data_IF_574334032662
#
_entry.id   IF_574334032662
#
_cell.length_a   1.000
_cell.length_b   1.000
_cell.length_c   1.000
_cell.angle_alpha   90.00
_cell.angle_beta   90.00
_cell.angle_gamma   90.00
#
_symmetry.space_group_name_H-M   'P 1'
#
loop_
_entity.id
_entity.type
_entity.pdbx_description
1 polymer ?
#
# COMPACT_ATOMS: atom_id res chain seq x y z
N UNK A 1 12.02 65.09 -34.63
CA UNK A 1 10.88 64.98 -34.48
C UNK A 1 10.16 64.38 -34.59
N UNK A 2 9.73 64.10 -33.53
CA UNK A 2 8.65 62.40 -33.00
C UNK A 2 9.38 61.51 -32.96
N UNK A 3 8.71 61.34 -31.20
CA UNK A 3 9.04 60.09 -30.17
C UNK A 3 8.22 59.42 -30.54
N UNK A 4 8.90 57.34 -30.27
CA UNK A 4 8.14 56.41 -30.78
C UNK A 4 8.62 55.74 -29.49
N UNK A 5 7.85 55.93 -27.95
CA UNK A 5 7.77 55.22 -27.11
C UNK A 5 7.69 53.74 -27.88
N UNK A 6 8.08 52.75 -26.88
CA UNK A 6 8.04 51.09 -27.21
C UNK A 6 6.76 50.58 -26.10
N UNK A 7 5.71 50.40 -26.56
CA UNK A 7 4.45 49.82 -25.48
C UNK A 7 4.76 48.62 -25.52
N UNK A 8 5.93 47.55 -24.57
CA UNK A 8 6.02 46.51 -24.01
C UNK A 8 6.52 46.17 -23.09
N UNK A 9 5.91 46.41 -22.28
CA UNK A 9 6.80 45.92 -20.65
C UNK A 9 5.38 45.85 -19.51
N UNK A 10 4.35 45.38 -20.09
CA UNK A 10 3.31 44.97 -18.92
C UNK A 10 2.17 43.92 -19.14
N UNK A 11 2.90 42.99 -20.03
CA UNK A 11 2.12 41.94 -19.88
C UNK A 11 2.52 40.61 -19.10
N UNK A 12 4.19 40.93 -18.86
CA UNK A 12 4.77 39.65 -18.14
C UNK A 12 4.31 39.70 -16.83
N UNK A 13 3.84 40.68 -15.69
CA UNK A 13 4.03 40.80 -14.58
C UNK A 13 2.52 39.63 -14.04
N UNK A 14 1.47 39.77 -14.63
CA UNK A 14 0.32 39.71 -14.00
C UNK A 14 -0.40 37.89 -14.07
N UNK A 15 0.35 36.95 -14.67
CA UNK A 15 0.09 35.56 -14.27
C UNK A 15 0.90 35.00 -13.31
N UNK A 16 2.53 35.93 -12.65
CA UNK A 16 3.37 35.53 -11.45
C UNK A 16 2.37 36.06 -9.76
N UNK A 17 1.54 37.35 -10.39
CA UNK A 17 1.10 38.05 -9.13
C UNK A 17 -0.22 36.89 -8.84
N UNK A 18 -0.68 36.49 -9.74
CA UNK A 18 -2.59 35.75 -9.31
C UNK A 18 -1.82 34.35 -9.01
N UNK A 19 -1.05 33.76 -9.68
CA UNK A 19 -0.37 32.34 -9.02
C UNK A 19 0.17 32.99 -7.70
N UNK A 20 0.61 33.73 -6.71
CA UNK A 20 1.41 34.31 -5.74
C UNK A 20 -0.20 33.97 -5.00
N UNK A 21 -0.95 34.99 -5.45
CA UNK A 21 -2.15 34.98 -4.67
C UNK A 21 -2.82 34.21 -4.74
N UNK A 22 -2.97 32.96 -5.42
CA UNK A 22 -3.50 31.84 -5.51
C UNK A 22 -3.07 30.78 -4.43
N UNK A 23 -1.65 30.82 -4.22
CA UNK A 23 -0.90 30.18 -3.25
C UNK A 23 -0.76 31.15 -1.91
N UNK A 24 -0.61 31.99 -1.52
CA UNK A 24 -1.09 32.88 -0.82
C UNK A 24 -2.93 32.60 0.00
N UNK A 25 -3.73 32.41 -0.63
CA UNK A 25 -5.11 32.40 -0.42
C UNK A 25 -5.22 30.52 -0.31
N UNK A 26 -4.49 29.85 -1.05
CA UNK A 26 -4.09 28.40 -0.54
C UNK A 26 -3.43 28.18 0.60
N UNK A 27 -2.56 28.91 1.21
CA UNK A 27 -1.82 29.04 2.34
C UNK A 27 -2.32 29.53 3.80
N UNK A 28 -3.23 30.77 2.85
CA UNK A 28 -4.16 31.25 3.99
C UNK A 28 -5.21 31.08 3.78
N UNK A 29 -5.75 29.73 4.37
CA UNK A 29 -7.56 29.63 4.63
C UNK A 29 -7.38 30.45 5.33
N UNK A 30 -8.44 31.08 5.85
CA UNK A 30 -8.70 32.05 7.13
C UNK A 30 -9.16 30.49 8.43
N UNK A 31 -8.60 30.75 8.85
CA UNK A 31 -9.04 29.69 10.19
C UNK A 31 -10.77 29.79 10.02
N UNK A 32 -10.68 28.64 9.68
CA UNK A 32 -12.49 28.55 9.75
C UNK A 32 -13.10 28.99 11.00
N UNK A 33 -14.19 29.46 10.41
CA UNK A 33 -14.94 30.55 11.63
C UNK A 33 -15.79 29.55 12.29
N UNK A 34 -15.81 27.86 12.45
CA UNK A 34 -15.79 27.34 13.02
C UNK A 34 -16.02 26.05 12.42
N UNK A 35 -16.42 24.28 12.52
CA UNK A 35 -16.28 23.47 12.54
C UNK A 35 -18.02 22.86 11.15
N UNK A 36 -17.94 22.36 10.52
CA UNK A 36 -18.92 22.06 9.36
C UNK A 36 -19.74 20.90 10.03
N UNK A 37 -21.22 21.45 9.92
CA UNK A 37 -22.24 20.08 10.66
C UNK A 37 -22.06 19.09 10.29
N UNK A 38 -21.76 18.43 8.65
CA UNK A 38 -21.31 17.45 7.91
C UNK A 38 -20.05 17.10 8.79
N UNK A 39 -18.90 17.69 8.86
CA UNK A 39 -17.95 16.86 9.66
C UNK A 39 -18.04 16.70 10.56
N UNK A 40 -18.49 17.30 11.29
CA UNK A 40 -18.84 17.49 13.22
C UNK A 40 -19.84 15.99 13.15
N UNK A 41 -20.63 15.65 12.27
CA UNK A 41 -21.90 14.70 12.27
C UNK A 41 -21.19 13.75 11.64
N UNK A 42 -20.10 13.51 10.96
CA UNK A 42 -19.06 12.18 10.19
C UNK A 42 -17.94 11.67 11.45
N UNK A 43 -17.79 12.60 12.08
CA UNK A 43 -16.52 12.53 13.14
C UNK A 43 -17.44 11.79 14.59
N UNK A 44 -18.72 12.74 14.40
CA UNK A 44 -19.60 11.67 15.66
C UNK A 44 -20.21 10.33 15.34
N UNK A 45 -20.35 10.02 14.63
CA UNK A 45 -20.57 9.04 14.11
C UNK A 45 -19.53 8.00 13.96
N UNK A 46 -18.52 8.54 13.58
CA UNK A 46 -17.34 7.61 13.10
C UNK A 46 -16.11 7.44 14.47
N UNK A 47 -16.92 8.44 15.73
CA UNK A 47 -16.86 7.87 16.97
C UNK A 47 -17.12 6.52 17.95
N UNK A 48 -18.05 6.12 17.42
CA UNK A 48 -19.71 5.72 18.10
C UNK A 48 -19.43 4.27 17.19
N UNK A 49 -20.01 3.71 15.69
CA UNK A 49 -20.20 2.91 14.94
C UNK A 49 -18.68 3.01 13.84
N UNK A 50 -18.41 1.95 13.14
CA UNK A 50 -17.89 1.22 11.86
C UNK A 50 -18.56 2.17 10.21
N UNK A 51 -17.51 2.90 9.78
CA UNK A 51 -18.03 2.85 8.85
C UNK A 51 -19.11 1.97 7.78
N UNK A 52 -18.84 0.72 8.05
CA UNK A 52 -19.35 -0.51 7.83
C UNK A 52 -20.70 -0.44 8.30
N UNK A 53 -20.72 -0.39 9.28
CA UNK A 53 -22.32 -0.09 10.18
C UNK A 53 -23.31 1.30 9.78
N UNK A 54 -22.19 2.17 10.02
CA UNK A 54 -22.75 3.56 8.96
C UNK A 54 -23.50 3.24 7.76
N UNK A 55 -22.72 2.67 6.88
CA UNK A 55 -23.33 2.34 4.78
C UNK A 55 -24.47 1.47 5.86
N UNK A 56 -24.33 0.44 6.63
CA UNK A 56 -25.36 -1.02 6.12
C UNK A 56 -26.81 0.02 6.42
N UNK A 57 -26.39 0.66 7.59
CA UNK A 57 -27.51 1.62 8.42
C UNK A 57 -28.48 2.37 7.48
N UNK A 58 -27.74 3.12 6.28
CA UNK A 58 -28.31 3.81 5.50
C UNK A 58 -29.03 2.94 4.57
N UNK A 59 -28.45 1.64 3.52
CA UNK A 59 -28.94 1.21 3.16
C UNK A 59 -30.72 0.21 3.22
N UNK A 60 -30.30 0.22 5.15
CA UNK A 60 -31.77 -0.46 5.39
C UNK A 60 -32.85 0.44 5.79
N UNK A 61 -32.45 1.47 5.87
CA UNK A 61 -33.28 3.09 5.84
C UNK A 61 -34.35 3.01 5.05
N UNK A 62 -35.56 3.37 5.39
CA UNK A 62 -36.81 2.98 4.57
C UNK A 62 -36.91 4.27 3.83
N UNK A 63 -36.30 5.43 4.39
CA UNK A 63 -36.56 6.61 4.05
C UNK A 63 -35.47 7.59 4.60
N UNK A 64 -34.64 8.21 4.10
CA UNK A 64 -33.72 9.84 4.41
C UNK A 64 -34.60 10.82 4.63
N UNK A 65 -34.01 11.63 5.80
CA UNK A 65 -34.48 12.57 6.69
C UNK A 65 -33.78 13.46 5.30
N UNK A 66 -33.17 13.45 4.74
CA UNK A 66 -32.95 14.46 3.54
C UNK A 66 -34.01 14.35 1.86
N UNK A 67 -34.01 15.44 1.45
CA UNK A 67 -34.94 15.58 0.41
C UNK A 67 -33.54 14.74 -0.97
N UNK A 68 -34.48 14.21 -1.92
CA UNK A 68 -33.93 13.73 -3.37
C UNK A 68 -32.67 14.01 -3.79
N UNK A 69 -32.28 15.34 -4.07
CA UNK A 69 -31.62 15.95 -4.41
C UNK A 69 -30.65 16.03 -3.95
N UNK A 70 -30.36 15.78 -2.49
CA UNK A 70 -28.97 16.08 -1.62
C UNK A 70 -28.61 14.36 -0.86
N UNK A 71 -29.47 13.17 -1.37
CA UNK A 71 -29.11 11.73 -0.89
C UNK A 71 -27.65 11.53 -1.18
N UNK A 72 -27.39 12.21 -2.64
CA UNK A 72 -26.22 11.94 -2.88
C UNK A 72 -25.01 12.40 -2.12
N UNK A 73 -25.07 13.50 -1.31
CA UNK A 73 -24.36 14.00 -0.81
C UNK A 73 -23.28 13.58 0.19
N UNK A 74 -22.53 13.09 0.70
CA UNK A 74 -21.13 11.72 1.55
C UNK A 74 -21.83 11.81 2.77
N UNK A 75 -22.46 13.21 3.35
CA UNK A 75 -22.38 13.57 4.52
C UNK A 75 -24.38 13.21 5.01
N UNK A 76 -24.81 12.78 4.27
CA UNK A 76 -25.96 12.36 4.72
C UNK A 76 -26.28 11.15 5.42
N UNK A 77 -25.58 9.86 4.90
CA UNK A 77 -25.56 8.78 5.91
C UNK A 77 -25.01 9.00 7.23
N UNK A 78 -24.03 9.74 7.76
CA UNK A 78 -23.66 10.27 8.99
C UNK A 78 -24.96 10.93 9.60
N UNK A 79 -25.39 12.17 9.22
CA UNK A 79 -26.60 13.30 9.54
C UNK A 79 -27.69 11.89 9.90
N UNK A 80 -28.23 11.07 8.91
CA UNK A 80 -29.55 10.19 8.73
C UNK A 80 -29.52 9.48 9.87
N UNK A 81 -27.94 8.90 10.41
CA UNK A 81 -27.96 8.10 11.28
C UNK A 81 -27.93 8.68 12.99
N UNK A 82 -27.80 10.13 12.74
CA UNK A 82 -27.81 10.35 14.13
C UNK A 82 -29.02 11.38 14.44
N UNK A 83 -29.83 11.65 13.27
CA UNK A 83 -31.20 12.06 13.26
C UNK A 83 -32.18 11.16 13.84
N UNK A 84 -32.11 9.52 13.45
CA UNK A 84 -32.51 8.25 13.49
C UNK A 84 -32.35 7.91 14.97
N UNK A 85 -31.36 8.31 15.37
CA UNK A 85 -30.77 7.85 17.01
C UNK A 85 -31.55 9.20 18.12
N UNK A 86 -32.16 10.08 16.99
CA UNK A 86 -32.49 11.35 18.32
C UNK A 86 -31.58 12.09 18.34
N UNK A 87 -30.37 12.39 18.28
CA UNK A 87 -29.37 12.94 18.38
C UNK A 87 -29.49 14.04 17.96
N UNK A 88 -29.72 13.92 16.76
CA UNK A 88 -29.64 15.74 15.84
C UNK A 88 -31.25 16.00 16.01
N UNK A 89 -31.59 17.08 15.91
CA UNK A 89 -33.05 18.31 15.92
C UNK A 89 -33.47 18.18 14.28
N UNK A 90 -34.62 18.73 14.28
CA UNK A 90 -35.00 19.07 13.15
C UNK A 90 -34.28 20.14 12.42
N UNK A 91 -34.09 20.87 13.31
CA UNK A 91 -33.43 22.44 13.05
C UNK A 91 -32.00 22.33 12.62
N UNK A 92 -31.29 20.63 13.35
CA UNK A 92 -29.89 20.94 12.89
C UNK A 92 -29.67 20.13 11.59
N UNK A 93 -30.86 19.55 11.19
CA UNK A 93 -30.90 18.55 10.05
C UNK A 93 -31.75 19.15 9.06
N UNK A 94 -31.97 20.62 8.53
CA UNK A 94 -32.69 20.95 7.47
C UNK A 94 -32.91 20.25 6.19
N UNK A 95 -33.72 19.57 5.32
CA UNK A 95 -33.66 18.71 4.28
C UNK A 95 -33.20 19.08 2.94
N UNK A 96 -32.50 20.38 3.25
CA UNK A 96 -31.80 21.27 2.06
C UNK A 96 -30.64 21.04 2.43
N UNK A 97 -29.69 20.87 1.01
CA UNK A 97 -28.40 20.69 1.13
C UNK A 97 -27.46 21.88 2.06
N UNK A 98 -27.93 22.84 1.47
CA UNK A 98 -26.76 23.93 2.20
C UNK A 98 -26.15 24.20 3.59
N UNK A 99 -28.14 23.91 4.44
CA UNK A 99 -27.65 24.05 5.67
C UNK A 99 -27.13 22.64 6.39
N UNK A 100 -26.76 21.47 5.95
CA UNK A 100 -25.39 20.56 6.57
C UNK A 100 -24.35 21.01 6.33
N UNK A 101 -23.64 21.75 5.40
CA UNK A 101 -22.42 22.58 5.25
C UNK A 101 -22.06 23.74 5.78
N UNK A 102 -23.27 23.92 6.71
CA UNK A 102 -22.85 25.18 7.69
C UNK A 102 -22.40 25.14 8.39
N UNK A 103 -21.98 25.93 9.50
CA UNK A 103 -21.01 25.54 11.07
C UNK A 103 -22.29 25.06 11.72
N UNK A 104 -21.40 24.44 12.97
CA UNK A 104 -22.14 23.69 14.29
C UNK A 104 -22.22 24.81 14.96
N UNK A 105 -23.36 25.04 15.63
CA UNK A 105 -23.08 26.14 16.86
C UNK A 105 -22.69 25.45 18.01
N UNK A 106 -22.20 26.11 19.38
CA UNK A 106 -22.38 25.69 20.63
C UNK A 106 -23.49 25.19 20.90
N UNK A 107 -24.49 25.43 20.97
CA UNK A 107 -25.98 25.01 21.11
C UNK A 107 -26.26 23.61 20.68
N UNK A 108 -25.80 23.75 19.52
CA UNK A 108 -26.13 22.34 18.81
C UNK A 108 -24.82 21.21 19.33
N UNK A 109 -23.66 21.52 19.72
CA UNK A 109 -22.91 20.86 19.92
C UNK A 109 -23.04 20.32 21.53
N UNK A 110 -23.47 21.28 22.10
CA UNK A 110 -24.06 21.01 23.62
C UNK A 110 -25.11 19.83 22.94
N UNK A 111 -26.09 20.13 22.42
CA UNK A 111 -27.29 19.12 22.50
C UNK A 111 -26.63 17.64 22.03
N UNK A 112 -25.74 17.85 20.94
CA UNK A 112 -25.33 16.68 20.41
C UNK A 112 -25.01 15.83 21.48
N UNK A 113 -23.54 16.22 22.09
CA UNK A 113 -22.98 15.72 23.43
C UNK A 113 -24.11 14.88 24.60
N UNK A 114 -25.30 16.10 24.76
CA UNK A 114 -25.47 15.11 26.07
C UNK A 114 -26.39 14.14 25.33
N UNK A 115 -27.54 14.32 24.00
CA UNK A 115 -28.02 13.03 23.55
C UNK A 115 -27.31 11.58 23.42
N UNK A 116 -25.71 11.98 22.92
CA UNK A 116 -25.24 10.59 22.60
C UNK A 116 -24.75 10.08 23.96
N UNK A 117 -24.55 10.79 25.10
CA UNK A 117 -24.61 10.41 26.61
C UNK A 117 -23.89 10.93 27.88
N UNK A 118 -24.67 11.05 28.55
CA UNK A 118 -24.84 12.10 30.15
C UNK A 118 -22.98 12.24 30.39
N UNK A 119 -22.38 11.38 29.96
CA UNK A 119 -21.08 11.29 30.26
C UNK A 119 -20.34 12.42 29.22
N UNK A 120 -20.60 12.95 28.60
CA UNK A 120 -20.19 14.38 27.70
C UNK A 120 -21.12 15.66 27.74
N UNK A 121 -21.98 15.70 29.05
CA UNK A 121 -22.74 17.02 29.54
C UNK A 121 -21.79 17.98 30.05
N UNK A 122 -21.78 18.81 29.65
CA UNK A 122 -20.85 20.24 29.63
C UNK A 122 -19.50 19.82 29.40
N UNK A 123 -18.84 19.18 28.66
CA UNK A 123 -17.60 19.08 27.66
C UNK A 123 -17.68 19.84 26.61
N UNK A 124 -18.95 20.24 26.24
CA UNK A 124 -19.15 21.56 25.38
C UNK A 124 -20.04 22.60 25.93
N UNK A 125 -19.83 23.77 26.61
CA UNK A 125 -20.41 24.76 27.16
C UNK A 125 -21.14 26.03 26.01
N UNK A 126 -22.57 25.82 26.38
CA UNK A 126 -23.53 26.82 25.09
C UNK A 126 -23.66 27.69 26.45
N UNK A 127 -23.70 29.13 26.65
CA UNK A 127 -24.01 30.35 27.36
C UNK A 127 -24.67 31.07 25.94
N UNK A 128 -25.73 31.63 27.25
CA UNK A 128 -26.82 32.86 26.56
C UNK A 128 -25.72 33.70 24.95
N UNK A 129 -24.79 34.37 25.58
CA UNK A 129 -23.50 34.66 24.60
C UNK A 129 -22.75 34.27 23.46
N UNK A 130 -23.01 32.51 23.76
CA UNK A 130 -21.99 32.02 22.40
C UNK A 130 -22.71 30.77 21.33
N UNK A 131 -24.09 30.64 21.97
CA UNK A 131 -25.07 29.62 21.54
C UNK A 131 -25.17 29.20 20.06
N UNK A 132 -25.20 30.67 19.92
CA UNK A 132 -25.53 30.75 17.88
C UNK A 132 -24.50 30.71 17.35
N UNK A 133 -23.05 30.84 17.93
CA UNK A 133 -22.35 31.51 17.23
C UNK A 133 -21.52 29.87 17.04
N UNK A 134 -20.91 29.75 16.11
CA UNK A 134 -20.09 28.70 15.76
C UNK A 134 -19.39 28.66 16.50
N UNK A 135 -19.00 26.64 16.78
CA UNK A 135 -17.99 26.57 17.83
C UNK A 135 -16.87 26.00 17.11
N UNK A 136 -15.41 26.61 17.56
CA UNK A 136 -14.22 26.80 17.05
C UNK A 136 -13.49 24.90 16.42
N UNK A 137 -13.00 25.13 15.16
CA UNK A 137 -12.27 23.55 14.96
C UNK A 137 -11.49 22.92 16.02
N UNK A 138 -11.17 23.88 16.76
CA UNK A 138 -9.77 23.10 17.47
C UNK A 138 -10.52 22.44 18.91
N UNK A 139 -11.81 23.61 19.30
CA UNK A 139 -12.77 22.63 20.32
C UNK A 139 -13.60 21.54 19.78
N UNK A 140 -13.61 21.82 18.89
CA UNK A 140 -14.74 20.84 18.33
C UNK A 140 -13.44 19.20 18.28
N UNK A 141 -12.16 19.66 17.94
CA UNK A 141 -11.06 18.41 18.47
C UNK A 141 -10.98 17.34 19.90
N UNK A 142 -11.10 18.92 20.34
CA UNK A 142 -10.60 18.44 21.86
C UNK A 142 -12.10 17.77 22.30
N UNK A 143 -13.17 18.56 21.98
CA UNK A 143 -14.57 17.48 22.66
C UNK A 143 -14.69 16.12 21.97
N UNK A 144 -14.18 15.66 20.77
CA UNK A 144 -13.99 14.91 20.01
C UNK A 144 -13.43 13.41 20.87
N UNK A 145 -12.18 13.93 21.32
CA UNK A 145 -11.59 12.59 21.77
C UNK A 145 -11.72 12.41 23.11
N UNK A 146 -12.95 13.48 24.01
CA UNK A 146 -13.55 12.78 25.04
C UNK A 146 -14.68 11.89 24.31
N UNK A 147 -15.51 12.14 23.03
CA UNK A 147 -16.62 11.66 22.75
C UNK A 147 -16.18 10.02 22.42
N UNK A 148 -15.18 9.55 22.09
CA UNK A 148 -14.12 8.79 21.30
C UNK A 148 -13.56 7.88 22.75
N UNK A 149 -13.99 8.62 23.68
CA UNK A 149 -13.34 7.64 25.53
C UNK A 149 -14.56 7.45 25.56
N UNK A 150 -15.50 7.93 25.41
CA UNK A 150 -16.58 8.03 26.05
C UNK A 150 -17.29 6.75 25.48
N UNK A 151 -17.78 6.41 24.05
CA UNK A 151 -18.50 5.70 23.27
C UNK A 151 -17.14 4.18 23.26
N UNK A 152 -16.40 4.47 23.84
CA UNK A 152 -15.89 3.11 23.70
C UNK A 152 -14.68 2.83 22.52
N UNK A 153 -14.92 3.87 21.40
CA UNK A 153 -13.74 3.92 20.09
C UNK A 153 -12.34 4.23 20.14
N UNK A 154 -12.13 4.14 21.11
CA UNK A 154 -10.46 4.29 21.16
C UNK A 154 -9.35 3.67 20.50
N UNK A 155 -10.12 2.18 20.86
CA UNK A 155 -9.41 1.69 20.20
C UNK A 155 -9.67 0.78 18.46
N UNK A 156 -10.89 1.61 18.38
CA UNK A 156 -10.61 1.53 16.80
C UNK A 156 -10.79 2.43 15.90
N UNK A 157 -10.34 4.12 16.77
CA UNK A 157 -9.50 5.42 15.68
C UNK A 157 -7.97 4.98 15.86
N UNK A 158 -7.30 5.05 14.81
CA UNK A 158 -5.77 5.18 14.54
C UNK A 158 -5.46 6.80 14.27
N UNK A 159 -4.52 6.95 15.00
CA UNK A 159 -3.34 7.65 14.37
C UNK A 159 -2.35 7.20 13.34
N UNK A 160 -2.12 7.77 12.41
CA UNK A 160 -1.27 7.67 11.58
C UNK A 160 -0.35 8.85 10.50
N UNK A 161 0.68 8.12 11.03
CA UNK A 161 1.69 8.96 9.52
C UNK A 161 1.38 8.48 7.85
N UNK A 162 0.89 8.82 7.13
CA UNK A 162 0.57 8.78 5.94
C UNK A 162 1.13 9.34 5.08
N UNK A 163 1.82 9.36 3.95
CA UNK A 163 2.22 9.88 2.57
C UNK A 163 1.30 10.03 1.51
N UNK A 164 0.57 11.36 1.43
CA UNK A 164 -0.23 10.79 -0.05
C UNK A 164 0.04 11.45 -1.66
N UNK A 165 -0.41 10.08 -2.38
CA UNK A 165 0.58 10.36 -3.56
C UNK A 165 -0.44 10.66 -4.46
N UNK A 166 -2.18 10.91 -4.16
CA UNK A 166 -2.81 11.34 -5.29
C UNK A 166 -4.43 11.29 -5.05
N UNK A 167 -5.61 12.44 -5.16
CA UNK A 167 -6.61 12.61 -5.04
C UNK A 167 -7.31 12.48 -6.28
N UNK A 168 -8.35 12.76 -6.78
CA UNK A 168 -9.15 12.79 -7.62
C UNK A 168 -8.67 14.13 -8.38
N UNK A 169 -8.01 14.90 -7.61
CA UNK A 169 -7.41 16.29 -8.54
C UNK A 169 -6.01 15.91 -9.43
N UNK A 170 -5.32 14.87 -9.21
CA UNK A 170 -4.40 14.97 -9.82
C UNK A 170 -4.16 13.03 -10.48
N UNK A 171 -5.41 12.27 -10.49
CA UNK A 171 -5.26 10.77 -10.73
C UNK A 171 -6.44 10.76 -11.57
N UNK A 172 -6.18 10.46 -12.53
CA UNK A 172 -7.51 10.19 -13.87
C UNK A 172 -8.79 9.11 -13.31
N UNK A 173 -9.75 9.47 -13.56
CA UNK A 173 -10.97 8.59 -13.06
C UNK A 173 -10.93 8.27 -11.83
N UNK A 174 -10.26 8.63 -10.74
CA UNK A 174 -10.01 7.81 -9.45
C UNK A 174 -12.04 8.70 -9.02
N UNK A 175 -11.82 7.99 -7.76
CA UNK A 175 -13.46 7.72 -7.28
C UNK A 175 -13.87 9.21 -6.68
N UNK A 176 -14.67 9.88 -6.70
CA UNK A 176 -14.57 10.92 -5.67
C UNK A 176 -14.66 10.64 -4.24
N UNK A 177 -14.20 11.86 -3.50
CA UNK A 177 -13.30 11.20 -2.29
C UNK A 177 -12.43 10.05 -1.40
N UNK A 178 -11.72 9.83 -2.99
CA UNK A 178 -10.50 8.86 -2.67
C UNK A 178 -8.72 9.06 -2.67
N UNK A 179 -8.65 8.74 -1.72
CA UNK A 179 -6.99 8.99 -1.88
C UNK A 179 -6.13 8.13 -1.86
N UNK A 180 -4.76 7.84 -2.04
CA UNK A 180 -3.70 7.25 -2.36
C UNK A 180 -2.79 7.59 -1.57
N UNK A 181 -2.48 6.46 -0.88
CA UNK A 181 -1.71 6.88 0.21
C UNK A 181 -0.86 5.70 0.10
N UNK A 182 0.54 5.94 1.05
CA UNK A 182 1.34 5.08 1.60
C UNK A 182 1.00 3.44 2.49
N UNK A 183 -0.42 3.75 2.70
CA UNK A 183 -1.03 2.50 4.03
C UNK A 183 -2.45 2.35 2.74
N UNK A 184 -2.34 2.63 1.62
CA UNK A 184 -3.49 1.76 0.69
C UNK A 184 -4.37 3.33 0.50
N UNK A 185 -5.43 2.70 0.06
CA UNK A 185 -6.69 3.74 -0.24
C UNK A 185 -7.51 3.59 0.34
N UNK A 186 -7.65 5.49 0.77
CA UNK A 186 -8.22 5.48 2.16
C UNK A 186 -9.45 6.90 1.32
N UNK A 187 -10.52 6.27 2.41
CA UNK A 187 -11.61 7.50 2.30
C UNK A 187 -11.28 9.06 2.64
N UNK A 188 -11.92 10.39 2.33
CA UNK A 188 -11.44 11.75 2.86
C UNK A 188 -12.84 12.76 2.54
N UNK A 189 -14.06 11.87 2.82
CA UNK A 189 -15.40 12.41 2.71
C UNK A 189 -15.45 13.70 3.89
N UNK A 190 -15.12 15.13 3.00
CA UNK A 190 -15.79 16.48 3.84
C UNK A 190 -14.34 16.86 4.04
N UNK A 191 -13.26 16.45 3.99
CA UNK A 191 -11.67 16.54 3.73
C UNK A 191 -11.18 17.28 2.68
N UNK A 192 -10.50 18.50 2.59
CA UNK A 192 -9.74 19.15 1.75
C UNK A 192 -8.34 18.19 1.74
N UNK A 193 -7.46 17.63 0.81
CA UNK A 193 -5.92 17.05 1.19
C UNK A 193 -5.43 17.57 -0.11
N UNK A 194 -6.11 18.29 -1.14
CA UNK A 194 -5.19 18.17 -3.00
C UNK A 194 -3.87 19.16 -2.32
N UNK A 195 -3.88 20.16 -1.26
CA UNK A 195 -2.73 20.98 -0.77
C UNK A 195 -2.06 20.12 0.25
N UNK A 196 -2.13 18.38 0.10
CA UNK A 196 -1.40 17.70 0.61
C UNK A 196 -0.66 16.78 -0.31
N UNK A 197 -1.08 16.70 -1.40
CA UNK A 197 -0.32 15.97 -2.52
C UNK A 197 1.05 15.98 -2.08
N UNK A 198 1.95 14.82 -2.54
CA UNK A 198 3.13 14.54 -2.16
C UNK A 198 3.96 15.38 -1.09
N UNK A 199 2.79 15.22 0.18
CA UNK A 199 3.08 15.34 1.83
C UNK A 199 3.24 14.71 2.44
N UNK A 200 3.63 14.10 3.87
CA UNK A 200 3.46 13.35 4.81
C UNK A 200 2.91 14.32 5.74
N UNK A 201 1.75 13.45 5.70
CA UNK A 201 1.13 14.25 7.16
C UNK A 201 0.58 13.25 8.22
N UNK A 202 0.03 13.93 9.45
CA UNK A 202 -0.24 13.04 10.12
C UNK A 202 -1.82 13.00 10.24
N UNK A 203 -2.56 11.74 10.51
CA UNK A 203 -3.83 12.01 10.29
C UNK A 203 -4.51 11.27 11.50
N UNK A 204 -6.13 11.34 11.93
CA UNK A 204 -7.22 10.66 12.67
C UNK A 204 -7.85 9.77 11.18
N UNK A 205 -7.65 8.54 11.85
CA UNK A 205 -8.75 7.68 10.93
C UNK A 205 -9.83 6.89 11.39
N UNK A 206 -10.52 6.28 10.94
CA UNK A 206 -11.24 4.85 11.28
C UNK A 206 -11.64 3.79 10.00
N UNK A 207 -11.39 2.95 10.36
CA UNK A 207 -11.77 1.71 8.98
C UNK A 207 -11.44 2.63 7.35
N UNK A 208 -9.98 2.96 7.17
CA UNK A 208 -9.60 3.40 6.36
C UNK A 208 -9.94 4.66 5.84
N UNK A 209 -11.15 5.47 6.22
CA UNK A 209 -11.86 6.89 6.38
C UNK A 209 -11.21 7.63 7.32
N UNK A 210 -10.67 8.70 6.39
CA UNK A 210 -10.23 9.93 7.69
C UNK A 210 -11.05 10.63 7.74
N UNK A 211 -10.55 11.29 9.53
CA UNK A 211 -11.27 11.68 10.45
C UNK A 211 -11.19 12.98 10.10
N UNK A 212 -9.98 13.44 10.55
CA UNK A 212 -9.08 14.58 10.35
C UNK A 212 -7.87 14.37 9.99
N UNK A 213 -7.33 16.04 9.55
CA UNK A 213 -5.59 16.16 9.17
C UNK A 213 -5.08 16.88 10.49
N UNK A 214 -4.29 16.10 11.08
CA UNK A 214 -4.15 16.28 12.01
C UNK A 214 -2.48 18.20 12.24
N UNK A 215 -2.05 17.39 11.21
CA UNK A 215 -0.66 18.61 10.86
C UNK A 215 -0.11 17.68 9.68
N UNK A 216 1.19 18.62 8.92
CA UNK A 216 1.73 18.16 7.96
C UNK A 216 2.89 17.81 8.56
N UNK A 217 3.54 17.14 8.25
CA UNK A 217 4.88 16.38 8.75
C UNK A 217 5.95 16.53 8.19
N UNK A 218 5.53 16.36 6.77
CA UNK A 218 7.07 17.50 5.90
C UNK A 218 6.26 17.54 4.43
N UNK A 219 6.74 18.05 4.12
CA UNK A 219 6.95 18.45 2.62
C UNK A 219 7.75 18.12 1.69
N UNK A 220 8.92 17.36 2.18
CA UNK A 220 9.66 16.47 1.26
C UNK A 220 9.58 14.93 1.81
N UNK A 221 9.45 14.59 0.79
CA UNK A 221 9.27 13.14 0.64
C UNK A 221 10.04 12.65 -0.34
N UNK A 222 10.09 10.66 -0.22
CA UNK A 222 11.12 10.04 -1.31
C UNK A 222 9.82 9.46 -2.06
N UNK A 223 9.38 8.95 -2.68
CA UNK A 223 9.09 7.58 -3.86
C UNK A 223 10.08 6.71 -4.19
N UNK A 224 9.70 6.00 -3.12
CA UNK A 224 10.91 4.89 -4.00
C UNK A 224 10.52 3.73 -4.83
N UNK A 225 11.31 2.85 -5.19
CA UNK A 225 11.28 2.35 -6.16
C UNK A 225 9.89 2.35 -6.98
N UNK A 226 9.87 3.24 -7.50
CA UNK A 226 8.96 3.75 -8.95
C UNK A 226 9.82 3.00 -10.06
N UNK A 227 8.04 2.57 -10.62
CA UNK A 227 8.43 2.69 -12.43
C UNK A 227 8.56 4.00 -12.84
N UNK A 228 9.21 4.11 -14.03
CA UNK A 228 9.40 5.29 -15.03
C UNK A 228 9.30 5.31 -16.38
N UNK A 229 8.41 5.27 -16.88
CA UNK A 229 7.62 5.47 -18.34
C UNK A 229 7.65 6.55 -19.21
N UNK A 230 7.64 6.97 -20.48
CA UNK A 230 7.31 7.61 -20.89
C UNK A 230 5.96 8.57 -21.34
N UNK A 231 5.19 9.68 -21.21
CA UNK A 231 4.53 9.74 -21.03
C UNK A 231 3.84 10.97 -21.70
N UNK A 232 2.96 11.38 -22.45
CA UNK A 232 2.38 12.57 -23.25
C UNK A 232 2.91 13.69 -23.09
N UNK A 233 3.13 14.11 -23.96
CA UNK A 233 3.32 16.00 -23.92
C UNK A 233 4.59 15.88 -23.15
N UNK A 234 5.74 15.16 -23.05
CA UNK A 234 6.87 15.46 -22.98
C UNK A 234 6.99 15.19 -21.27
N UNK A 235 5.92 15.11 -20.85
CA UNK A 235 5.73 13.94 -19.14
C UNK A 235 6.41 13.02 -18.81
N UNK A 236 6.64 12.31 -18.29
CA UNK A 236 6.69 11.15 -17.60
C UNK A 236 5.51 10.47 -16.65
N UNK A 237 5.46 9.22 -16.84
CA UNK A 237 4.45 8.45 -16.53
C UNK A 237 5.11 7.92 -15.45
N UNK A 238 4.68 8.42 -13.79
CA UNK A 238 5.49 7.64 -11.97
C UNK A 238 4.35 6.89 -11.88
N UNK A 239 4.52 5.31 -11.23
CA UNK A 239 3.95 4.39 -11.18
C UNK A 239 4.15 4.01 -9.55
N UNK A 240 3.27 4.66 -8.92
CA UNK A 240 3.69 5.30 -7.35
C UNK A 240 2.52 4.20 -6.83
N UNK A 241 2.89 3.73 -5.69
CA UNK A 241 1.67 3.04 -4.99
C UNK A 241 0.81 2.41 -6.23
N UNK A 242 -0.42 2.52 -5.77
CA UNK A 242 -1.28 1.86 -6.73
C UNK A 242 -1.85 2.86 -8.13
N UNK A 243 -0.94 4.26 -8.34
CA UNK A 243 -1.79 5.00 -9.66
C UNK A 243 -0.55 5.20 -10.27
N UNK A 244 -0.71 5.59 -11.57
CA UNK A 244 0.24 6.26 -11.90
C UNK A 244 -0.14 7.57 -12.38
N UNK A 245 0.53 8.59 -12.31
CA UNK A 245 0.84 9.92 -12.12
C UNK A 245 1.72 10.42 -13.72
N UNK A 246 0.91 11.15 -14.05
CA UNK A 246 1.95 12.10 -14.95
C UNK A 246 2.77 13.42 -14.52
N UNK A 247 4.06 13.41 -14.70
CA UNK A 247 5.21 14.23 -13.81
C UNK A 247 6.08 14.70 -14.98
N UNK A 248 6.08 16.11 -14.48
CA UNK A 248 7.35 16.88 -15.17
C UNK A 248 8.30 17.07 -14.59
N UNK A 249 9.70 15.85 -15.37
CA UNK A 249 10.59 15.68 -13.94
C UNK A 249 11.85 17.00 -14.59
N UNK A 250 11.43 17.86 -15.57
CA UNK A 250 12.55 19.02 -15.65
C UNK A 250 13.85 18.35 -16.68
N UNK A 251 14.13 16.95 -16.94
CA UNK A 251 14.61 16.23 -17.54
C UNK A 251 14.90 16.82 -19.27
N UNK A 252 16.08 16.86 -19.88
CA UNK A 252 15.89 16.97 -21.34
C UNK A 252 15.43 15.67 -22.37
N UNK A 253 15.27 15.41 -23.29
CA UNK A 253 14.82 14.09 -24.11
C UNK A 253 16.01 12.96 -24.06
N UNK A 254 17.29 13.43 -23.97
CA UNK A 254 17.88 12.37 -23.86
C UNK A 254 18.44 11.99 -22.19
N UNK A 255 18.35 12.79 -21.47
CA UNK A 255 18.74 11.91 -19.74
C UNK A 255 16.71 11.31 -19.81
N UNK A 256 16.05 11.79 -20.55
CA UNK A 256 14.56 10.80 -20.04
C UNK A 256 14.99 9.56 -20.75
N UNK A 257 15.41 9.48 -21.72
CA UNK A 257 15.82 8.31 -22.13
C UNK A 257 16.21 7.15 -21.45
N UNK A 258 17.30 7.90 -20.86
CA UNK A 258 18.00 7.04 -19.69
C UNK A 258 17.55 6.57 -18.48
N UNK A 259 16.27 7.34 -18.05
CA UNK A 259 15.14 6.97 -17.01
C UNK A 259 14.34 6.13 -17.24
N UNK A 260 13.75 6.37 -18.46
CA UNK A 260 12.43 5.10 -19.08
C UNK A 260 12.54 3.79 -18.71
N UNK A 261 11.84 2.86 -18.76
CA UNK A 261 11.54 1.34 -17.80
C UNK A 261 12.91 1.26 -16.97
N UNK A 262 12.94 1.84 -16.09
CA UNK A 262 14.08 1.89 -15.00
C UNK A 262 13.07 2.02 -13.68
N UNK A 263 13.54 1.15 -12.68
CA UNK A 263 13.02 1.57 -11.28
C UNK A 263 14.15 2.78 -10.36
N UNK A 264 13.59 3.56 -10.14
CA UNK A 264 14.52 5.15 -9.18
C UNK A 264 13.72 5.56 -8.14
N UNK A 265 14.14 6.09 -7.48
CA UNK A 265 13.82 6.85 -6.15
C UNK A 265 13.69 8.30 -6.48
N UNK A 266 12.41 8.61 -6.38
CA UNK A 266 12.28 10.18 -6.58
C UNK A 266 12.21 11.17 -5.28
N UNK A 267 12.92 11.84 -5.21
CA UNK A 267 12.53 13.05 -4.18
C UNK A 267 11.73 14.41 -4.43
N UNK A 268 10.96 14.22 -3.78
CA UNK A 268 9.96 15.53 -4.08
C UNK A 268 10.43 16.54 -3.13
N UNK A 269 10.40 17.67 -3.02
CA UNK A 269 9.88 18.94 -2.39
C UNK A 269 8.68 19.93 -3.04
N UNK A 270 7.96 20.06 -1.97
CA UNK A 270 6.49 20.68 -2.51
C UNK A 270 6.06 20.67 -3.74
N UNK A 271 5.95 19.67 -3.85
CA UNK A 271 4.76 18.18 -4.78
C UNK A 271 6.09 18.19 -6.91
N UNK A 272 7.60 19.65 -6.28
CA UNK A 272 8.77 19.12 -7.59
C UNK A 272 9.54 18.22 -7.12
N UNK A 273 9.68 17.95 -8.06
CA UNK A 273 10.96 16.82 -8.43
C UNK A 273 12.33 17.43 -8.15
N UNK A 274 13.07 16.57 -7.35
CA UNK A 274 13.99 17.68 -6.72
C UNK A 274 15.62 16.59 -7.47
N UNK A 275 15.23 15.08 -7.59
CA UNK A 275 16.46 14.63 -7.40
C UNK A 275 15.60 13.06 -7.90
N UNK A 276 15.95 12.38 -8.87
CA UNK A 276 16.09 11.20 -9.77
C UNK A 276 17.06 10.13 -9.54
N UNK A 277 17.21 9.12 -8.78
CA UNK A 277 18.01 8.09 -8.47
C UNK A 277 17.36 6.92 -9.10
N UNK A 278 18.47 6.50 -10.21
CA UNK A 278 18.22 5.36 -11.08
C UNK A 278 18.60 4.15 -10.40
N UNK A 279 17.64 2.86 -10.09
CA UNK A 279 18.59 1.84 -9.64
C UNK A 279 18.84 1.18 -11.00
N UNK A 280 20.30 0.70 -11.44
CA UNK A 280 20.69 -0.21 -12.21
C UNK A 280 20.58 -1.26 -12.22
N UNK A 281 21.87 -2.02 -11.37
CA UNK A 281 22.03 -2.92 -10.99
C UNK A 281 20.60 -4.40 -10.96
N UNK A 282 21.48 -5.55 -12.00
CA UNK A 282 20.05 -5.95 -12.28
C UNK A 282 20.86 -7.73 -11.96
N UNK A 283 19.89 -8.51 -11.48
CA UNK A 283 20.35 -9.74 -10.79
C UNK A 283 19.22 -10.65 -11.71
N UNK A 284 19.30 -11.87 -12.37
CA UNK A 284 18.43 -12.79 -12.92
C UNK A 284 19.11 -14.40 -12.03
N UNK A 285 17.67 -15.00 -11.96
CA UNK A 285 18.06 -16.39 -11.75
C UNK A 285 16.52 -16.69 -11.73
N UNK A 286 16.57 -18.49 -11.34
CA UNK A 286 14.95 -18.73 -11.29
C UNK A 286 14.67 -18.63 -9.57
N UNK A 287 13.42 -18.15 -9.99
CA UNK A 287 13.26 -18.05 -8.15
C UNK A 287 12.54 -19.54 -7.55
N UNK A 288 13.25 -19.60 -6.54
CA UNK A 288 13.85 -21.05 -5.78
C UNK A 288 12.20 -20.74 -4.30
N UNK A 289 12.37 -19.46 -3.77
CA UNK A 289 11.64 -19.24 -2.83
C UNK A 289 10.96 -17.62 -2.31
N UNK A 290 9.38 -17.29 -1.96
CA UNK A 290 9.53 -15.87 -2.07
C UNK A 290 8.84 -15.69 -0.74
N UNK A 291 9.36 -15.29 0.54
CA UNK A 291 8.69 -14.74 1.76
C UNK A 291 8.00 -13.56 1.78
N UNK A 292 7.73 -12.96 2.64
CA UNK A 292 7.33 -12.08 3.53
C UNK A 292 8.41 -10.75 2.94
N UNK A 293 9.83 -10.95 3.80
CA UNK A 293 10.91 -10.17 4.03
C UNK A 293 11.85 -10.62 3.05
N UNK A 294 11.99 -11.88 2.16
CA UNK A 294 13.03 -12.87 1.55
C UNK A 294 12.83 -13.23 0.39
N UNK A 295 13.84 -13.28 -0.75
CA UNK A 295 13.62 -14.04 -1.67
C UNK A 295 14.79 -15.24 -2.07
N UNK A 296 14.57 -15.96 -2.55
CA UNK A 296 15.91 -17.30 -2.57
C UNK A 296 15.89 -17.04 -4.24
N UNK A 297 17.12 -17.15 -4.86
CA UNK A 297 17.05 -16.76 -5.90
C UNK A 297 18.14 -17.87 -6.45
N UNK A 298 18.11 -18.66 -7.35
CA UNK A 298 19.45 -19.19 -7.90
C UNK A 298 20.83 -18.93 -7.97
N UNK A 299 21.42 -19.38 -7.66
CA UNK A 299 22.93 -18.79 -7.38
C UNK A 299 23.54 -17.38 -6.77
N UNK A 300 22.40 -16.99 -6.42
CA UNK A 300 22.15 -16.16 -5.68
C UNK A 300 22.07 -16.27 -4.28
N UNK A 301 21.48 -17.25 -3.61
CA UNK A 301 20.97 -17.64 -2.31
C UNK A 301 19.77 -16.74 -1.76
N UNK A 302 19.90 -16.68 -0.45
CA UNK A 302 18.43 -15.77 0.50
C UNK A 302 18.78 -14.45 -0.03
N UNK A 303 18.24 -13.17 -0.50
CA UNK A 303 18.40 -12.33 -0.33
C UNK A 303 17.10 -11.25 0.49
N UNK A 304 17.33 -10.15 0.99
CA UNK A 304 16.49 -9.64 1.36
C UNK A 304 15.30 -8.60 0.89
N UNK A 305 14.10 -8.51 0.68
CA UNK A 305 13.33 -7.65 -0.01
C UNK A 305 13.47 -6.33 0.79
N UNK A 306 13.46 -5.52 -0.14
CA UNK A 306 13.12 -4.05 0.50
C UNK A 306 11.86 -3.15 1.47
N UNK A 307 11.95 -2.81 2.18
CA UNK A 307 10.33 -2.16 2.41
C UNK A 307 9.14 -2.06 1.73
N UNK A 308 10.17 -1.34 0.38
CA UNK A 308 9.40 -0.58 -0.86
C UNK A 308 9.08 -1.36 -1.93
N UNK A 309 9.54 -2.69 -1.78
CA UNK A 309 9.48 -3.86 -2.81
C UNK A 309 8.32 -3.94 -3.60
N UNK A 310 8.67 -4.03 -5.29
CA UNK A 310 7.37 -3.39 -6.09
C UNK A 310 7.76 -4.90 -7.28
N UNK A 311 6.49 -5.14 -7.73
CA UNK A 311 6.81 -6.11 -9.11
C UNK A 311 5.53 -5.55 -9.94
N UNK A 312 6.34 -5.44 -11.39
CA UNK A 312 5.62 -5.07 -12.40
C UNK A 312 6.09 -5.85 -13.66
N UNK A 313 5.09 -6.30 -14.43
CA UNK A 313 4.81 -7.10 -15.32
C UNK A 313 5.54 -5.90 -16.85
N UNK A 314 6.76 -6.56 -17.70
CA UNK A 314 7.27 -5.25 -18.20
C UNK A 314 6.92 -6.22 -19.94
N UNK A 315 6.29 -6.94 -20.24
CA UNK A 315 5.99 -7.73 -21.71
C UNK A 315 4.53 -7.54 -21.72
N UNK A 316 4.18 -7.42 -22.97
CA UNK A 316 2.98 -6.83 -23.34
C UNK A 316 2.34 -5.96 -22.97
N UNK A 317 0.99 -5.72 -22.21
CA UNK A 317 0.85 -4.94 -21.64
C UNK A 317 1.38 -4.77 -20.05
N UNK A 318 1.98 -3.40 -19.95
CA UNK A 318 2.45 -3.20 -18.47
C UNK A 318 1.24 -2.85 -17.46
N UNK A 319 1.75 -4.03 -16.45
CA UNK A 319 0.63 -3.68 -15.27
C UNK A 319 2.16 -3.67 -13.52
N UNK A 320 1.40 -3.11 -13.03
CA UNK A 320 2.02 -3.51 -11.64
C UNK A 320 1.20 -4.78 -11.20
N UNK A 321 1.62 -5.71 -10.37
CA UNK A 321 1.33 -6.83 -9.56
C UNK A 321 1.98 -6.76 -8.04
N UNK A 322 1.67 -7.84 -8.05
CA UNK A 322 2.18 -8.51 -6.38
C UNK A 322 3.36 -9.41 -5.99
N UNK A 323 3.61 -9.55 -4.98
CA UNK A 323 4.62 -10.64 -4.68
C UNK A 323 4.21 -12.05 -4.67
N UNK A 324 2.94 -12.32 -4.64
CA UNK A 324 1.95 -13.42 -5.30
C UNK A 324 2.20 -13.81 -6.97
N UNK A 325 2.51 -12.83 -7.76
CA UNK A 325 2.65 -13.37 -9.26
C UNK A 325 4.29 -13.67 -9.50
N UNK A 326 4.90 -13.29 -8.79
CA UNK A 326 6.33 -14.26 -9.02
C UNK A 326 6.19 -15.51 -8.87
N UNK A 327 6.40 -16.42 -10.20
CA UNK A 327 6.38 -18.30 -10.27
C UNK A 327 7.57 -18.38 -9.94
N UNK A 328 7.27 -19.43 -8.38
CA UNK A 328 8.58 -20.03 -7.96
C UNK A 328 8.96 -21.06 -8.78
N UNK A 329 10.38 -21.43 -9.45
CA UNK A 329 10.71 -22.57 -10.26
C UNK A 329 10.99 -21.96 -11.70
N UNK A 330 10.60 -20.68 -11.92
CA UNK A 330 11.22 -19.94 -13.39
C UNK A 330 12.09 -19.20 -13.08
N UNK A 331 12.74 -18.28 -14.39
CA UNK A 331 13.46 -17.67 -14.52
C UNK A 331 13.27 -16.72 -15.54
N UNK A 332 12.19 -16.41 -15.42
CA UNK A 332 11.07 -15.19 -16.12
C UNK A 332 11.30 -13.74 -15.39
N UNK A 333 11.39 -13.68 -14.06
CA UNK A 333 11.87 -12.27 -13.86
C UNK A 333 13.53 -12.03 -13.94
N UNK A 334 13.61 -10.78 -13.73
CA UNK A 334 14.82 -9.82 -13.67
C UNK A 334 14.67 -9.24 -12.18
N UNK A 335 15.26 -8.67 -11.47
CA UNK A 335 15.06 -8.41 -9.60
C UNK A 335 16.04 -6.59 -10.28
N UNK A 336 15.92 -6.01 -9.43
CA UNK A 336 16.44 -5.22 -9.31
C UNK A 336 16.70 -4.75 -7.68
N UNK A 337 18.10 -4.85 -7.55
CA UNK A 337 18.61 -4.60 -6.49
C UNK A 337 19.35 -3.12 -6.31
N UNK A 338 19.43 -2.49 -4.76
CA UNK A 338 20.04 -1.92 -4.38
C UNK A 338 20.46 -2.32 -2.90
N UNK A 339 21.68 -1.17 -2.18
CA UNK A 339 21.76 -1.49 -0.58
C UNK A 339 21.82 -2.48 -0.25
N UNK A 340 22.09 -3.98 -1.37
CA UNK A 340 21.73 -5.28 -0.88
C UNK A 340 20.40 -5.81 -1.14
N UNK A 341 19.43 -5.28 -0.83
CA UNK A 341 18.50 -5.91 -0.75
C UNK A 341 17.37 -5.49 -2.68
N UNK A 342 16.21 -6.80 -2.67
CA UNK A 342 16.04 -6.46 -4.02
C UNK A 342 15.21 -5.66 -3.68
N UNK A 343 15.16 -4.43 -4.41
CA UNK A 343 13.86 -3.59 -4.62
C UNK A 343 12.45 -3.66 -5.54
N UNK A 344 13.04 -4.11 -6.69
CA UNK A 344 11.78 -4.46 -7.76
C UNK A 344 11.71 -6.00 -8.30
N UNK A 345 11.14 -6.53 -8.64
CA UNK A 345 10.88 -7.83 -9.57
C UNK A 345 9.91 -7.36 -10.93
N UNK A 346 10.84 -8.08 -11.82
CA UNK A 346 10.33 -7.12 -13.45
C UNK A 346 9.78 -8.61 -13.89
N UNK A 347 8.93 -9.16 -14.12
CA UNK A 347 8.19 -10.04 -14.94
C UNK A 347 8.74 -9.37 -16.30
N UNK A 348 9.56 -10.19 -17.20
CA UNK A 348 9.94 -10.02 -18.62
C UNK A 348 9.60 -10.41 -19.61
N UNK A 349 8.91 -11.76 -19.55
CA UNK A 349 8.16 -12.65 -20.45
C UNK A 349 6.96 -14.02 -19.84
N UNK A 350 6.22 -14.32 -20.66
CA UNK A 350 5.43 -15.30 -20.35
C UNK A 350 6.21 -16.63 -19.59
N UNK A 351 5.30 -17.08 -18.40
CA UNK A 351 5.67 -18.87 -18.61
C UNK A 351 5.13 -19.68 -19.87
N UNK A 352 6.08 -20.83 -19.20
CA UNK A 352 6.26 -22.06 -20.13
C UNK A 352 6.52 -22.97 -19.22
N UNK A 353 5.67 -23.87 -19.02
CA UNK A 353 6.13 -24.68 -17.77
C UNK A 353 6.64 -25.93 -18.40
N UNK A 354 8.29 -25.72 -18.28
CA UNK A 354 9.01 -26.91 -18.16
C UNK A 354 9.11 -27.97 -17.19
N UNK A 355 8.64 -27.87 -16.25
CA UNK A 355 9.19 -28.41 -15.26
C UNK A 355 7.85 -28.98 -14.31
N UNK A 356 7.52 -29.33 -13.25
CA UNK A 356 7.12 -29.65 -12.40
C UNK A 356 7.32 -29.96 -11.20
N UNK A 357 7.12 -29.07 -10.29
CA UNK A 357 7.82 -29.52 -8.25
C UNK A 357 6.36 -30.25 -7.75
N UNK A 358 6.97 -30.83 -7.42
CA UNK A 358 6.34 -32.10 -6.12
C UNK A 358 6.53 -32.48 -5.00
N UNK A 359 5.81 -31.42 -3.48
CA UNK A 359 6.26 -31.33 -2.47
C UNK A 359 6.21 -33.20 -2.00
N UNK A 360 6.94 -33.37 -1.70
CA UNK A 360 7.13 -34.85 -0.77
C UNK A 360 6.85 -35.29 0.26
N UNK A 361 5.54 -35.56 0.65
CA UNK A 361 5.38 -36.23 2.19
C UNK A 361 5.49 -36.92 2.79
N UNK A 362 5.59 -37.39 4.50
CA UNK A 362 5.85 -37.88 4.99
C UNK A 362 5.75 -39.42 4.82
N UNK A 363 5.97 -40.79 5.32
CA UNK A 363 5.18 -42.22 5.16
C UNK A 363 4.05 -41.96 5.53
N UNK A 364 3.23 -41.55 6.25
CA UNK A 364 1.97 -41.30 5.99
C UNK A 364 0.96 -40.30 5.80
N UNK A 365 1.59 -39.71 5.17
CA UNK A 365 1.20 -38.60 4.17
C UNK A 365 0.59 -37.94 5.31
N UNK A 366 1.06 -37.40 6.37
CA UNK A 366 0.34 -36.75 7.20
C UNK A 366 0.90 -35.25 7.41
N UNK A 367 2.30 -35.37 6.97
CA UNK A 367 3.60 -34.02 6.97
C UNK A 367 4.09 -33.76 6.12
N UNK A 368 4.48 -32.13 5.47
CA UNK A 368 5.39 -32.17 4.43
C UNK A 368 6.63 -31.77 5.00
N UNK A 369 6.77 -31.98 5.96
CA UNK A 369 7.85 -31.49 6.72
C UNK A 369 8.39 -33.16 7.07
N UNK A 370 9.70 -32.92 7.24
CA UNK A 370 10.87 -34.22 7.72
C UNK A 370 11.67 -33.40 8.65
N UNK A 371 12.17 -34.44 9.70
CA UNK A 371 12.94 -34.34 10.61
C UNK A 371 14.52 -34.55 10.03
N UNK A 372 14.59 -35.39 9.42
CA UNK A 372 15.91 -36.30 8.35
C UNK A 372 15.58 -36.61 7.02
N UNK A 373 16.32 -36.22 6.37
CA UNK A 373 16.41 -36.81 5.34
C UNK A 373 17.85 -37.47 5.07
N UNK A 374 17.83 -38.81 4.26
CA UNK A 374 19.45 -39.60 4.33
C UNK A 374 19.03 -39.66 2.30
N UNK A 375 19.72 -39.77 1.38
CA UNK A 375 20.05 -39.71 0.08
C UNK A 375 20.94 -40.87 -0.31
N UNK A 376 20.21 -41.53 -1.32
CA UNK A 376 21.25 -42.79 -1.73
C UNK A 376 20.67 -42.67 -3.24
N UNK A 377 22.09 -43.43 -4.05
CA UNK A 377 22.05 -43.59 -5.34
C UNK A 377 22.46 -44.44 -6.08
N UNK A 378 22.51 -45.72 -7.36
CA UNK A 378 23.32 -46.29 -7.59
C UNK A 378 24.13 -45.48 -9.22
N UNK A 379 23.89 -43.99 -9.01
CA UNK A 379 24.76 -43.36 -9.38
C UNK A 379 25.56 -42.45 -8.76
N UNK A 380 26.52 -41.64 -9.27
CA UNK A 380 27.30 -40.92 -8.58
C UNK A 380 26.04 -39.26 -8.58
N UNK A 381 25.90 -38.69 -7.19
CA UNK A 381 25.07 -37.72 -6.55
C UNK A 381 25.71 -36.14 -6.82
N UNK A 382 25.42 -35.47 -7.61
CA UNK A 382 25.91 -33.66 -7.75
C UNK A 382 24.64 -33.60 -6.64
N UNK A 383 25.39 -32.46 -5.78
CA UNK A 383 24.82 -31.77 -4.06
C UNK A 383 25.36 -30.52 -4.66
N UNK A 384 24.43 -29.42 -5.15
CA UNK A 384 24.73 -27.73 -4.61
C UNK A 384 23.94 -27.50 -3.86
N UNK A 385 25.01 -26.77 -2.92
CA UNK A 385 24.68 -26.11 -1.58
C UNK A 385 24.05 -24.54 -1.72
N UNK A 386 23.46 -24.02 -1.32
CA UNK A 386 22.71 -22.75 -0.89
C UNK A 386 24.65 -21.59 -1.35
N UNK A 387 24.14 -21.29 -1.93
CA UNK A 387 25.22 -20.15 -2.37
C UNK A 387 27.10 -20.88 -3.75
N UNK A 388 25.91 -22.02 -3.98
CA UNK A 388 26.42 -22.32 -5.45
C UNK A 388 27.99 -23.63 -4.89
N UNK A 389 27.86 -23.58 -3.66
CA UNK A 389 29.10 -24.52 -3.46
C UNK A 389 28.89 -26.34 -4.10
N UNK A 390 29.31 -26.59 -4.88
CA UNK A 390 29.25 -27.67 -5.38
C UNK A 390 30.08 -28.72 -4.84
N UNK A 391 29.37 -30.18 -4.57
CA UNK A 391 29.92 -31.25 -3.93
C UNK A 391 29.61 -32.87 -4.73
N UNK A 392 30.25 -33.49 -5.00
CA UNK A 392 30.04 -34.80 -5.53
C UNK A 392 30.67 -36.27 -4.89
N UNK A 393 29.17 -37.01 -4.89
CA UNK A 393 29.50 -37.95 -3.98
C UNK A 393 29.89 -39.36 -4.74
N UNK A 394 30.20 -40.19 -4.39
CA UNK A 394 30.59 -40.72 -5.44
C UNK A 394 29.72 -42.25 -5.02
N UNK A 395 29.40 -43.33 -6.06
CA UNK A 395 28.52 -44.29 -6.09
C UNK A 395 28.24 -45.32 -4.62
N UNK A 396 27.44 -45.42 -3.76
CA UNK A 396 26.92 -46.19 -2.75
C UNK A 396 27.37 -45.33 -1.72
N UNK A 397 27.80 -43.64 -1.77
CA UNK A 397 27.94 -42.67 -0.48
C UNK A 397 26.38 -42.28 -0.66
N UNK A 398 25.93 -41.94 0.31
CA UNK A 398 24.76 -41.39 1.30
C UNK A 398 25.12 -39.66 1.58
N UNK A 399 23.83 -38.87 1.25
CA UNK A 399 23.93 -37.38 1.91
C UNK A 399 22.88 -37.60 2.99
N UNK A 400 23.52 -37.24 4.06
CA UNK A 400 22.00 -36.79 5.27
C UNK A 400 22.62 -35.44 5.38
N UNK A 401 21.07 -35.34 6.03
CA UNK A 401 20.83 -33.81 6.19
C UNK A 401 19.58 -34.05 7.39
N UNK A 402 19.97 -33.31 8.30
CA UNK A 402 18.92 -33.04 9.52
C UNK A 402 18.21 -31.47 9.99
N UNK A 403 16.92 -31.48 10.35
CA UNK A 403 16.76 -30.28 10.55
C UNK A 403 17.89 -29.16 11.48
N UNK A 404 17.81 -28.10 11.08
CA UNK A 404 18.77 -27.16 11.19
C UNK A 404 20.33 -27.23 10.94
N UNK A 405 20.90 -28.28 10.06
CA UNK A 405 21.52 -28.18 9.32
C UNK A 405 22.49 -26.82 8.75
N UNK A 406 23.98 -26.30 9.49
CA UNK A 406 24.52 -24.94 9.03
C UNK A 406 25.00 -24.89 7.57
N UNK A 407 24.52 -26.14 6.54
CA UNK A 407 25.11 -26.03 5.41
C UNK A 407 23.74 -25.29 4.49
N UNK A 408 22.36 -25.67 5.48
CA UNK A 408 21.04 -24.64 4.68
C UNK A 408 21.03 -23.32 5.03
N UNK A 409 21.65 -22.85 5.82
CA UNK A 409 22.06 -20.95 6.28
C UNK A 409 21.94 -20.14 5.00
N UNK A 410 22.40 -20.56 3.77
CA UNK A 410 22.48 -19.89 2.84
C UNK A 410 21.43 -19.89 1.65
N UNK A 411 20.46 -20.93 2.13
CA UNK A 411 19.48 -21.41 1.42
C UNK A 411 19.38 -23.28 0.98
N UNK A 412 18.45 -23.62 0.18
CA UNK A 412 18.34 -24.89 0.15
C UNK A 412 19.69 -25.65 -0.82
N UNK A 413 19.66 -26.84 -0.83
CA UNK A 413 20.12 -27.85 -1.36
C UNK A 413 20.01 -28.55 -3.03
N UNK A 414 20.31 -28.20 -3.49
CA UNK A 414 19.70 -28.66 -4.71
C UNK A 414 20.65 -30.72 -4.98
N UNK A 415 19.73 -31.87 -5.06
CA UNK A 415 20.66 -32.88 -5.51
C UNK A 415 20.16 -33.84 -6.94
N UNK A 416 21.21 -34.09 -7.26
CA UNK A 416 21.17 -34.42 -8.74
C UNK A 416 21.48 -36.07 -8.84
N UNK A 417 21.06 -37.28 -9.29
CA UNK A 417 21.51 -38.37 -9.94
C UNK A 417 22.24 -37.93 -11.22
N UNK A 418 23.83 -38.55 -11.66
CA UNK A 418 24.06 -38.27 -13.18
C UNK A 418 23.68 -40.17 -14.09
N UNK A 419 23.60 -39.89 -14.95
CA UNK A 419 23.45 -40.64 -15.70
C UNK A 419 22.05 -41.17 -15.92
N UNK A 420 20.80 -40.28 -15.23
CA UNK A 420 19.65 -40.57 -14.80
C UNK A 420 19.05 -41.35 -13.97
N UNK A 421 19.79 -42.01 -13.54
CA UNK A 421 20.13 -42.72 -12.33
C UNK A 421 18.67 -41.99 -11.27
N UNK A 422 18.23 -42.70 -10.41
CA UNK A 422 17.11 -42.64 -9.21
C UNK A 422 17.70 -42.51 -8.15
N UNK A 423 17.59 -41.34 -7.45
CA UNK A 423 17.62 -41.23 -5.96
C UNK A 423 16.79 -41.79 -4.98
N UNK A 424 17.07 -42.40 -3.79
CA UNK A 424 16.16 -43.04 -2.72
C UNK A 424 16.44 -42.49 -1.97
N UNK A 425 15.26 -42.19 -1.05
CA UNK A 425 14.93 -41.57 0.37
C UNK A 425 14.79 -42.56 1.14
N UNK A 426 15.57 -42.51 2.28
CA UNK A 426 16.07 -43.43 3.21
C UNK A 426 15.11 -43.61 4.32
N UNK A 427 14.25 -42.37 4.18
CA UNK A 427 13.13 -42.63 5.76
C UNK A 427 11.76 -42.39 5.45
N UNK A 428 11.64 -42.99 3.83
CA UNK A 428 10.41 -43.04 3.26
C UNK A 428 10.33 -44.58 2.69
N UNK A 429 8.84 -44.87 3.30
CA UNK A 429 8.14 -45.83 3.05
C UNK A 429 7.15 -45.88 1.92
N UNK A 430 6.88 -46.94 1.37
CA UNK A 430 5.49 -46.43 0.32
C UNK A 430 5.10 -48.37 0.27
N UNK A 431 3.53 -48.13 -0.03
CA UNK A 431 3.78 -49.52 0.03
C UNK A 431 4.04 -50.53 -0.85
N UNK A 432 4.94 -50.30 -1.86
CA UNK A 432 5.98 -51.24 -3.02
C UNK A 432 7.15 -51.46 -2.38
N UNK A 433 7.68 -50.20 -1.13
CA UNK A 433 9.44 -50.11 -0.64
C UNK A 433 9.38 -49.19 -0.43
N UNK A 434 11.27 -48.37 -0.97
CA UNK A 434 11.38 -47.25 -0.09
C UNK A 434 11.00 -46.58 -1.49
N UNK A 435 10.93 -45.31 -2.07
CA UNK A 435 10.59 -44.63 -3.52
C UNK A 435 11.85 -44.01 -3.64
N UNK A 436 11.57 -44.23 -4.62
CA UNK A 436 12.93 -43.45 -5.63
C UNK A 436 12.91 -42.20 -6.33
N UNK A 437 13.57 -40.99 -7.05
CA UNK A 437 12.81 -40.27 -7.41
C UNK A 437 13.92 -39.75 -8.67
N UNK A 438 13.39 -39.56 -9.68
CA UNK A 438 14.49 -39.15 -10.97
C UNK A 438 13.78 -37.35 -11.22
N UNK A 439 15.11 -36.66 -11.44
CA UNK A 439 14.99 -35.49 -11.97
C UNK A 439 15.95 -34.79 -10.62
N UNK A 440 15.73 -33.59 -10.16
CA UNK A 440 16.39 -32.66 -9.30
C UNK A 440 15.29 -33.39 -7.63
N UNK A 441 16.20 -33.08 -6.43
CA UNK A 441 15.58 -33.43 -5.61
C UNK A 441 16.04 -31.81 -4.65
N UNK A 442 14.96 -31.17 -3.90
CA UNK A 442 15.53 -29.64 -3.34
C UNK A 442 15.28 -30.25 -1.76
N UNK A 443 15.83 -29.52 -0.93
CA UNK A 443 16.05 -29.76 0.41
C UNK A 443 16.14 -28.39 0.81
N UNK A 444 14.84 -27.63 1.91
CA UNK A 444 15.03 -26.13 2.87
C UNK A 444 14.77 -27.02 3.76
N UNK A 445 15.22 -25.89 4.77
CA UNK A 445 15.06 -25.70 6.59
C UNK A 445 13.88 -24.75 6.48
N UNK A 446 12.65 -25.58 7.09
CA UNK A 446 11.75 -25.04 7.48
C UNK A 446 11.31 -24.15 8.83
N UNK A 447 10.51 -23.68 9.59
CA UNK A 447 9.74 -23.99 10.54
C UNK A 447 9.01 -25.25 10.62
N UNK A 448 9.67 -25.96 11.70
CA UNK A 448 9.12 -27.15 12.31
C UNK A 448 10.03 -28.68 11.05
N UNK A 449 10.85 -27.92 10.41
CA UNK A 449 11.75 -29.74 10.04
C UNK A 449 12.26 -29.38 8.45
N UNK A 450 12.57 -30.35 7.45
CA UNK A 450 12.71 -30.00 6.14
C UNK A 450 11.81 -30.36 5.48
N UNK A 451 11.18 -29.58 4.27
CA UNK A 451 11.00 -29.22 3.25
C UNK A 451 11.41 -29.81 2.15
N UNK A 452 10.96 -31.38 1.38
CA UNK A 452 11.53 -32.00 -0.10
C UNK A 452 10.80 -31.77 -0.88
N UNK A 453 11.54 -31.35 -2.21
CA UNK A 453 10.66 -30.96 -3.42
C UNK A 453 11.39 -31.94 -4.31
N UNK A 454 11.08 -32.38 -5.22
CA UNK A 454 11.16 -33.65 -6.41
C UNK A 454 10.83 -32.80 -7.59
N UNK A 455 11.38 -32.23 -8.29
CA UNK A 455 11.34 -31.31 -9.83
C UNK A 455 11.60 -32.40 -11.09
N UNK A 456 10.84 -32.09 -11.43
CA UNK A 456 10.79 -33.11 -12.86
C UNK A 456 10.63 -32.49 -14.52
N UNK A 457 11.03 -32.51 -15.41
CA UNK A 457 10.67 -32.25 -16.76
C UNK A 457 8.81 -32.37 -16.83
N UNK A 458 8.61 -31.77 -17.52
CA UNK A 458 6.90 -31.96 -18.36
C UNK A 458 6.97 -32.59 -19.84
N UNK A 459 6.66 -33.84 -19.93
CA UNK A 459 7.30 -33.84 -20.91
C UNK A 459 6.62 -33.73 -22.14
#
# INVERSE_FOLDING_TARGET
MKNHYPFIAWVAGIPALIITLIIIIVCNEPKGEGISRALACKSAVLAMISREECENFEKDLDRSHFQESARSSWYVKYMDYLYEKGYLTESMTPPETKAAQGYLTYGEAEHLAGAISKGLEGKIRATRKNRDTPIPEDEWWLFYEALVRETGGKEAVEQKEILIYGTPFNVKDAPAWTAYTSEGVMGFEGISLDAYIDCQIRVTLRDGELIRVERLVSDQVVYKNVWLAEGEQGKSLVYVGNIVREMDTGLDADEKKELYNNIADITLEKGKIRKIVVKKERMTGRVLAVKEDSIEIEGHGILPLSPDFQVFKTYGTFEKKTPADILVGYDIQEFVVSDGAVCAALLVRDFDAKTIRVLIMDTGFQSALHQKLTFTSMGTMTVVWGGGKEERLEVGKSLTIEQGDPRLEKGRVTIQAEDGEEIVVQELERGYGKPSYCGHLEVTDEEGGLALVNELYVE
#
